data_IF_553732757928
#
_entry.id   IF_553732757928
#
_cell.length_a   1.000
_cell.length_b   1.000
_cell.length_c   1.000
_cell.angle_alpha   90.00
_cell.angle_beta   90.00
_cell.angle_gamma   90.00
#
_symmetry.space_group_name_H-M   'P 1'
#
loop_
_entity.id
_entity.type
_entity.pdbx_description
1 polymer ?
#
# COMPACT_ATOMS: atom_id res chain seq x y z
N UNK A 1 -19.01 20.99 7.74
CA UNK A 1 -17.78 20.89 5.87
C UNK A 1 -17.05 19.35 5.61
N UNK A 2 -17.55 19.47 4.45
CA UNK A 2 -17.54 18.28 3.76
C UNK A 2 -15.81 18.03 3.65
N UNK A 3 -14.99 17.44 3.83
CA UNK A 3 -13.85 17.46 3.53
C UNK A 3 -12.89 16.72 2.75
N UNK A 4 -11.69 17.43 2.15
CA UNK A 4 -11.46 17.11 0.33
C UNK A 4 -11.53 15.69 0.30
N UNK A 5 -11.46 14.53 1.74
CA UNK A 5 -11.28 13.19 1.37
C UNK A 5 -12.64 12.70 1.46
N UNK A 6 -13.58 13.38 1.84
CA UNK A 6 -14.89 12.98 1.09
C UNK A 6 -15.18 12.90 0.07
N UNK A 7 -15.14 14.01 -0.33
CA UNK A 7 -15.34 14.45 -1.87
C UNK A 7 -14.69 13.93 -2.89
N UNK A 8 -13.36 13.22 -2.56
CA UNK A 8 -12.82 12.63 -3.34
C UNK A 8 -13.18 11.06 -3.40
N UNK A 9 -13.67 10.75 -2.01
CA UNK A 9 -14.25 9.24 -1.97
C UNK A 9 -15.89 9.51 -2.97
N UNK A 10 -16.80 10.52 -2.47
CA UNK A 10 -17.92 10.52 -3.13
C UNK A 10 -17.96 10.87 -4.72
N UNK A 11 -17.04 11.25 -5.37
CA UNK A 11 -16.39 11.38 -7.11
C UNK A 11 -16.82 13.03 -7.38
N UNK A 12 -16.65 13.81 -6.17
CA UNK A 12 -16.88 15.05 -6.28
C UNK A 12 -16.24 15.91 -6.74
N UNK A 13 -15.59 16.96 -7.27
CA UNK A 13 -14.58 18.01 -7.60
C UNK A 13 -13.88 18.09 -5.97
N UNK A 14 -12.74 18.24 -5.66
CA UNK A 14 -11.99 18.33 -4.92
C UNK A 14 -10.43 18.82 -5.19
N UNK A 15 -10.22 19.24 -4.49
CA UNK A 15 -8.52 20.54 -3.99
C UNK A 15 -7.73 19.10 -3.57
N UNK A 16 -6.79 18.41 -4.53
CA UNK A 16 -5.57 17.81 -4.93
C UNK A 16 -4.28 18.62 -3.69
N UNK A 17 -4.90 19.66 -3.77
CA UNK A 17 -3.77 20.04 -2.74
C UNK A 17 -4.19 20.52 -1.58
N UNK A 18 -5.19 20.18 -0.94
CA UNK A 18 -5.14 20.13 0.39
C UNK A 18 -4.43 19.55 1.41
N UNK A 19 -3.85 19.87 2.47
CA UNK A 19 -3.13 19.55 3.60
C UNK A 19 -3.54 18.10 4.16
N UNK A 20 -4.88 17.82 4.08
CA UNK A 20 -5.27 16.69 4.44
C UNK A 20 -5.07 15.24 3.40
N UNK A 21 -5.04 15.42 2.15
CA UNK A 21 -4.67 14.91 1.26
C UNK A 21 -3.21 14.64 0.68
N UNK A 22 -2.48 15.85 1.17
CA UNK A 22 -0.93 15.95 1.36
C UNK A 22 -0.17 15.11 2.16
N UNK A 23 -1.08 15.51 3.22
CA UNK A 23 -0.12 14.41 4.71
C UNK A 23 -0.45 12.86 4.16
N UNK A 24 -1.52 12.76 3.60
CA UNK A 24 -1.63 11.40 3.65
C UNK A 24 -0.72 10.42 2.78
N UNK A 25 -0.58 11.08 1.49
CA UNK A 25 0.46 11.09 -0.13
C UNK A 25 1.91 10.95 0.96
N UNK A 26 2.04 11.84 1.42
CA UNK A 26 3.62 11.77 2.02
C UNK A 26 3.83 10.51 3.10
N UNK A 27 2.97 10.31 3.91
CA UNK A 27 2.59 8.91 5.06
C UNK A 27 2.67 7.60 4.18
N UNK A 28 1.61 7.97 3.16
CA UNK A 28 1.81 6.28 1.71
C UNK A 28 3.00 6.28 1.26
N UNK A 29 3.90 7.34 0.71
CA UNK A 29 4.78 7.48 -0.19
C UNK A 29 6.57 6.99 1.20
N UNK A 30 6.57 7.47 2.19
CA UNK A 30 7.03 6.55 3.19
C UNK A 30 7.02 5.15 3.53
N UNK A 31 6.40 4.97 3.94
CA UNK A 31 5.63 3.59 3.33
C UNK A 31 6.36 2.49 1.73
N UNK A 32 5.43 3.39 1.30
CA UNK A 32 6.11 2.87 -0.17
C UNK A 32 7.51 2.46 -0.58
N UNK A 33 8.30 3.48 -0.13
CA UNK A 33 9.76 3.82 0.30
C UNK A 33 10.05 3.03 0.76
N UNK A 34 9.79 2.78 2.28
CA UNK A 34 9.98 1.37 3.28
C UNK A 34 10.35 -0.13 2.72
N UNK A 35 8.98 -0.41 1.98
CA UNK A 35 8.52 -1.53 1.13
C UNK A 35 9.70 -1.92 0.08
N UNK A 36 9.57 -0.64 -0.67
CA UNK A 36 10.58 -0.83 -1.90
C UNK A 36 12.23 -0.55 -1.50
N UNK A 37 12.50 -0.66 -0.42
CA UNK A 37 13.77 -0.91 0.21
C UNK A 37 14.27 -1.77 0.69
N UNK A 38 13.10 -2.93 1.26
CA UNK A 38 12.87 -4.07 1.34
C UNK A 38 13.49 -5.24 0.25
N UNK A 39 14.50 -5.56 0.61
CA UNK A 39 15.19 -6.71 -0.43
C UNK A 39 14.13 -8.21 -0.18
N UNK A 40 14.44 -8.36 -1.78
CA UNK A 40 13.52 -9.45 -2.26
C UNK A 40 13.60 -10.82 -1.23
N UNK A 41 14.87 -11.67 -0.75
CA UNK A 41 15.32 -11.88 -0.12
C UNK A 41 14.19 -12.44 1.45
N UNK A 42 14.12 -11.36 1.91
CA UNK A 42 13.64 -10.67 3.21
C UNK A 42 11.65 -11.06 3.09
N UNK A 43 11.27 -11.91 2.62
CA UNK A 43 9.83 -12.10 2.94
C UNK A 43 8.88 -12.30 4.28
N UNK A 44 9.75 -12.25 5.07
CA UNK A 44 9.14 -12.15 6.19
C UNK A 44 9.09 -10.87 6.75
N UNK A 45 9.84 -9.71 6.39
CA UNK A 45 10.16 -8.07 6.69
C UNK A 45 8.94 -7.53 5.57
N UNK A 46 8.92 -7.89 4.54
CA UNK A 46 7.69 -7.63 3.32
C UNK A 46 6.45 -7.65 4.02
N UNK A 47 6.13 -8.90 4.31
CA UNK A 47 4.83 -9.23 4.70
C UNK A 47 4.31 -8.56 6.53
N UNK A 48 5.16 -8.15 6.87
CA UNK A 48 5.36 -7.38 8.33
C UNK A 48 4.79 -6.21 7.95
N UNK A 49 5.45 -5.72 7.04
CA UNK A 49 5.50 -4.25 6.29
C UNK A 49 4.38 -4.09 5.83
N UNK A 50 3.94 -4.89 4.67
CA UNK A 50 2.66 -4.67 4.22
C UNK A 50 1.63 -4.99 4.63
N UNK A 51 1.72 -5.95 5.81
CA UNK A 51 0.43 -6.11 6.75
C UNK A 51 -0.12 -4.66 7.40
N UNK A 52 1.38 -4.09 7.89
CA UNK A 52 1.19 -2.47 8.89
C UNK A 52 0.53 -1.29 7.60
N UNK A 53 0.04 -1.97 6.02
CA UNK A 53 -0.59 -1.29 5.36
C UNK A 53 -2.25 -1.30 5.53
N UNK A 54 -3.08 -1.23 6.01
CA UNK A 54 -4.21 -0.67 6.48
C UNK A 54 -5.15 -2.02 5.52
N UNK A 55 -5.84 -2.95 6.32
CA UNK A 55 -5.69 -4.58 5.87
C UNK A 55 -5.82 -5.09 4.52
N UNK A 56 -6.89 -4.32 3.68
CA UNK A 56 -7.63 -5.20 2.71
C UNK A 56 -6.40 -5.11 1.58
N UNK A 57 -5.91 -4.92 1.26
CA UNK A 57 -4.55 -4.44 0.09
C UNK A 57 -3.41 -5.51 0.03
N UNK A 58 -3.18 -5.85 1.68
CA UNK A 58 -1.94 -7.08 1.92
C UNK A 58 -2.56 -8.37 1.56
N UNK A 59 -3.97 -8.86 1.90
CA UNK A 59 -4.37 -10.14 1.48
C UNK A 59 -3.84 -10.16 0.23
N UNK A 60 -3.79 -9.52 -0.76
CA UNK A 60 -4.11 -9.60 -2.14
C UNK A 60 -2.84 -8.71 -2.78
N UNK A 61 -1.64 -8.63 -2.30
CA UNK A 61 -0.54 -7.90 -2.35
C UNK A 61 0.27 -8.60 -3.69
N UNK A 62 -0.03 -9.10 -5.26
CA UNK A 62 0.83 -9.69 -5.80
C UNK A 62 2.03 -9.56 -6.08
N UNK A 63 2.81 -8.38 -5.54
CA UNK A 63 3.80 -7.40 -5.58
C UNK A 63 5.33 -8.31 -5.54
N UNK A 64 5.43 -9.18 -6.43
CA UNK A 64 6.52 -10.37 -6.70
C UNK A 64 6.91 -10.79 -5.39
N UNK A 65 5.96 -11.28 -4.66
CA UNK A 65 6.55 -12.16 -3.67
C UNK A 65 6.74 -13.59 -4.35
N UNK A 66 8.27 -13.44 -4.60
CA UNK A 66 9.12 -14.53 -4.84
C UNK A 66 9.07 -15.30 -4.55
N UNK A 67 8.51 -16.58 -4.39
CA UNK A 67 8.16 -17.82 -3.58
C UNK A 67 7.72 -18.85 -5.02
N UNK A 68 8.07 -20.28 -5.18
CA UNK A 68 7.96 -20.82 -6.38
C UNK A 68 7.13 -21.59 -6.36
N UNK A 69 6.27 -21.61 -7.68
CA UNK A 69 5.46 -22.90 -7.81
C UNK A 69 5.98 -23.88 -7.68
N UNK A 70 5.37 -24.15 -6.62
CA UNK A 70 5.85 -26.08 -6.62
C UNK A 70 4.73 -26.56 -7.45
N UNK A 71 5.38 -27.46 -8.41
CA UNK A 71 4.86 -28.00 -8.95
C UNK A 71 5.38 -29.51 -8.65
N UNK A 72 3.92 -29.99 -7.87
CA UNK A 72 3.91 -31.09 -7.45
C UNK A 72 2.85 -32.12 -8.83
N UNK A 73 3.84 -32.99 -9.22
CA UNK A 73 3.63 -33.66 -10.15
C UNK A 73 3.53 -35.00 -9.50
N UNK A 74 2.15 -35.55 -10.04
CA UNK A 74 1.72 -37.22 -9.65
C UNK A 74 1.15 -37.82 -8.20
#
# INVERSE_FOLDING_TARGET
>A
MTSARQKMLAGELYDAQDSELVAGRRRARSLCARINALDSEDAQRRESCCASWSAPVATRCTRNCGGGRSTASR
#
